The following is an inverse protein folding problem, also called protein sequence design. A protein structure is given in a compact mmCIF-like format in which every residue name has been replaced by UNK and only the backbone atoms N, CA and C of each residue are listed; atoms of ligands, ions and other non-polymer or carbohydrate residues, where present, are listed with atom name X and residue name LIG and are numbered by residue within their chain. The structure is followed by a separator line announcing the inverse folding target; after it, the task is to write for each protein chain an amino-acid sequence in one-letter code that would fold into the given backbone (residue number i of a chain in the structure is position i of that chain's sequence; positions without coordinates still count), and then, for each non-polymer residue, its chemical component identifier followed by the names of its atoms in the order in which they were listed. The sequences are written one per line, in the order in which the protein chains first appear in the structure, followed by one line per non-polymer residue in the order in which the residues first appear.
data_IF_268843893619
#
_entry.id   IF_268843893619
#
_cell.length_a   1.000
_cell.length_b   1.000
_cell.length_c   1.000
_cell.angle_alpha   90.00
_cell.angle_beta   90.00
_cell.angle_gamma   90.00
#
_symmetry.space_group_name_H-M   'P 1'
#
loop_
_entity.id
_entity.type
_entity.pdbx_description
1 polymer ?
#
# COMPACT_ATOMS: atom_id res chain seq x y z
N UNK A 1 -3.49 -29.30 -24.12
CA UNK A 1 -2.32 -28.35 -24.51
C UNK A 1 -2.82 -27.54 -23.85
N UNK A 2 -1.25 -26.86 -23.83
CA UNK A 2 -1.43 -26.18 -22.68
C UNK A 2 -2.09 -24.30 -23.27
N UNK A 3 -2.69 -24.14 -22.60
CA UNK A 3 -3.21 -22.52 -22.98
C UNK A 3 -2.55 -21.79 -23.17
N UNK A 4 -2.87 -20.87 -24.43
CA UNK A 4 -1.80 -19.74 -24.56
C UNK A 4 -1.95 -18.35 -23.73
N UNK A 5 -1.63 -18.10 -22.72
CA UNK A 5 -2.09 -16.40 -22.34
C UNK A 5 -2.22 -15.82 -23.44
N UNK A 6 -3.12 -14.50 -23.71
CA UNK A 6 -3.25 -13.27 -24.71
C UNK A 6 -2.04 -12.50 -24.51
N UNK A 7 -1.43 -11.80 -25.35
CA UNK A 7 -0.58 -10.56 -25.45
C UNK A 7 -0.37 -9.46 -24.23
N UNK A 8 0.58 -8.89 -24.29
CA UNK A 8 0.76 -8.42 -23.07
C UNK A 8 0.72 -6.67 -23.45
N UNK A 9 -0.68 -6.39 -22.52
CA UNK A 9 -0.92 -5.14 -22.10
C UNK A 9 -0.07 -3.88 -21.27
N UNK A 10 0.76 -3.20 -21.69
CA UNK A 10 1.72 -2.58 -20.25
C UNK A 10 0.16 -1.59 -19.61
N UNK A 11 0.95 -1.66 -18.42
CA UNK A 11 -0.02 -0.80 -17.05
C UNK A 11 1.11 -0.12 -16.58
N UNK A 12 1.27 1.36 -16.55
CA UNK A 12 1.77 2.36 -16.03
C UNK A 12 1.18 3.53 -15.32
N UNK A 13 0.98 3.14 -13.61
CA UNK A 13 -0.06 4.06 -12.89
C UNK A 13 1.15 5.16 -12.31
N UNK A 14 2.13 4.79 -12.23
CA UNK A 14 3.49 5.23 -11.67
C UNK A 14 3.83 6.45 -12.14
N UNK A 15 4.38 6.34 -13.69
CA UNK A 15 4.80 7.18 -14.96
C UNK A 15 4.00 8.75 -14.99
N UNK A 16 2.69 7.98 -14.68
CA UNK A 16 1.63 9.43 -15.51
C UNK A 16 1.52 10.60 -14.65
N UNK A 17 2.11 10.17 -13.11
CA UNK A 17 1.54 11.03 -12.26
C UNK A 17 3.01 12.22 -12.49
N UNK A 18 4.08 11.33 -12.21
CA UNK A 18 5.11 12.07 -12.03
C UNK A 18 5.83 12.64 -13.40
N UNK A 19 5.38 12.36 -14.71
CA UNK A 19 4.92 12.76 -16.14
C UNK A 19 4.35 13.78 -16.14
N UNK A 20 2.75 13.93 -15.86
CA UNK A 20 2.04 14.99 -15.54
C UNK A 20 2.38 16.33 -14.87
N UNK A 21 3.69 16.31 -13.96
CA UNK A 21 4.29 17.49 -13.47
C UNK A 21 5.42 17.96 -14.68
N UNK A 22 5.70 17.02 -15.29
CA UNK A 22 6.87 17.40 -16.15
C UNK A 22 6.26 17.95 -17.42
N UNK A 23 5.52 17.13 -17.89
CA UNK A 23 5.15 16.70 -19.40
C UNK A 23 3.48 16.42 -19.57
N UNK A 24 2.86 17.98 -18.97
CA UNK A 24 1.59 17.30 -19.03
C UNK A 24 0.51 17.21 -20.12
N UNK A 25 1.07 17.31 -21.52
CA UNK A 25 0.71 17.09 -22.42
C UNK A 25 0.81 15.80 -22.87
N UNK A 26 1.68 15.17 -22.52
CA UNK A 26 2.07 13.89 -22.76
C UNK A 26 1.31 12.85 -21.89
N UNK A 27 1.42 12.88 -20.48
CA UNK A 27 0.58 12.60 -19.49
C UNK A 27 -1.02 12.66 -20.11
N UNK A 28 -1.96 13.52 -20.88
CA UNK A 28 -3.24 13.79 -21.14
C UNK A 28 -2.96 12.65 -22.70
N UNK A 29 -1.83 13.19 -23.43
CA UNK A 29 -1.68 11.99 -24.56
C UNK A 29 -2.01 10.36 -24.22
N UNK A 30 -1.25 9.99 -23.18
CA UNK A 30 -1.25 8.57 -22.59
C UNK A 30 -2.57 8.39 -21.65
N UNK A 31 -2.89 9.26 -21.35
CA UNK A 31 -4.36 8.70 -20.71
C UNK A 31 -5.09 8.66 -21.85
N UNK A 32 -5.58 9.62 -22.74
CA UNK A 32 -6.12 9.38 -23.89
C UNK A 32 -5.96 8.05 -24.56
N UNK A 33 -4.83 8.01 -24.48
CA UNK A 33 -4.24 6.89 -25.92
C UNK A 33 -4.82 5.14 -24.68
N UNK A 34 -4.71 5.18 -23.59
CA UNK A 34 -5.76 4.25 -22.29
C UNK A 34 -6.91 4.25 -22.80
N UNK A 35 -7.98 5.30 -22.76
CA UNK A 35 -9.15 5.63 -22.76
C UNK A 35 -9.47 4.72 -24.15
N UNK A 36 -9.02 5.26 -25.31
CA UNK A 36 -9.32 4.67 -26.52
C UNK A 36 -8.95 3.43 -26.49
N UNK A 37 -8.09 2.81 -26.16
CA UNK A 37 -7.63 1.38 -26.11
C UNK A 37 -8.39 0.32 -25.49
N UNK A 38 -8.88 0.55 -24.33
CA UNK A 38 -9.80 -0.23 -23.05
C UNK A 38 -11.51 0.27 -23.44
N UNK A 39 -11.51 1.32 -24.18
CA UNK A 39 -13.15 1.67 -24.71
C UNK A 39 -14.03 0.31 -25.10
N UNK A 40 -13.12 -0.50 -25.95
CA UNK A 40 -14.09 -1.52 -26.49
C UNK A 40 -14.04 -2.80 -25.04
N UNK A 41 -13.69 -2.80 -23.93
CA UNK A 41 -13.94 -3.63 -22.57
C UNK A 41 -14.41 -2.60 -21.61
N UNK A 42 -15.37 -1.39 -22.20
CA UNK A 42 -16.13 -0.55 -21.63
C UNK A 42 -15.64 0.19 -20.15
N UNK A 43 -14.12 0.62 -20.74
CA UNK A 43 -13.45 1.56 -19.78
C UNK A 43 -13.96 3.13 -20.39
N UNK A 44 -14.65 3.64 -19.13
CA UNK A 44 -15.43 4.93 -19.17
C UNK A 44 -14.53 6.52 -19.41
N UNK A 45 -13.21 6.22 -18.62
CA UNK A 45 -12.35 7.35 -18.16
C UNK A 45 -10.89 6.50 -17.63
N UNK A 46 -9.67 7.62 -18.12
CA UNK A 46 -8.93 7.16 -17.07
C UNK A 46 -8.17 8.06 -16.70
N UNK A 47 -8.04 8.55 -15.31
CA UNK A 47 -7.50 9.57 -14.56
C UNK A 47 -6.45 9.10 -13.81
N UNK A 48 -5.33 9.99 -13.60
CA UNK A 48 -4.36 9.77 -12.54
C UNK A 48 -5.03 10.39 -10.84
N UNK A 49 -4.87 9.43 -10.22
CA UNK A 49 -5.10 8.86 -9.14
C UNK A 49 -4.79 10.25 -7.91
N UNK A 50 -5.08 10.95 -7.11
CA UNK A 50 -4.12 11.52 -5.87
C UNK A 50 -3.50 11.21 -4.98
N UNK A 51 -2.00 11.01 -4.55
CA UNK A 51 -1.43 10.38 -3.57
C UNK A 51 -1.96 10.27 -2.17
N UNK A 52 -3.03 11.49 -2.03
CA UNK A 52 -3.98 11.04 -0.35
C UNK A 52 -5.44 10.05 -0.46
N UNK A 53 -6.06 10.61 -2.13
CA UNK A 53 -6.74 9.37 -2.55
C UNK A 53 -6.48 7.70 -2.49
N UNK A 54 -4.78 7.63 -2.73
CA UNK A 54 -4.43 6.57 -2.99
C UNK A 54 -4.44 5.63 -1.34
N UNK A 55 -4.02 6.65 -0.73
CA UNK A 55 -3.61 6.12 0.88
C UNK A 55 -5.16 5.84 1.59
N UNK A 56 -6.07 6.57 1.27
CA UNK A 56 -7.59 6.18 1.86
C UNK A 56 -8.04 4.92 1.23
N UNK A 57 -8.04 4.99 -0.48
CA UNK A 57 -8.35 3.74 -1.08
C UNK A 57 -7.67 2.52 -0.63
N UNK A 58 -6.24 2.60 -0.32
CA UNK A 58 -5.24 1.87 0.25
C UNK A 58 -6.45 1.02 1.62
N UNK A 59 -6.23 2.16 2.36
CA UNK A 59 -7.08 1.76 3.86
C UNK A 59 -8.13 0.91 3.71
N UNK A 60 -8.99 1.76 3.20
CA UNK A 60 -10.72 1.08 3.08
C UNK A 60 -10.43 -0.39 2.28
N UNK A 61 -10.03 -1.24 1.20
CA UNK A 61 -9.32 -2.14 0.54
C UNK A 61 -8.48 -3.15 1.47
N UNK A 62 -7.57 -2.59 2.77
CA UNK A 62 -7.40 -3.50 3.90
C UNK A 62 -8.73 -3.75 4.87
N UNK A 63 -9.27 -2.89 5.36
CA UNK A 63 -10.29 -3.09 6.19
C UNK A 63 -11.36 -3.82 5.51
N UNK A 64 -12.02 -3.69 4.42
CA UNK A 64 -12.63 -4.37 3.54
C UNK A 64 -12.56 -6.30 3.69
N UNK A 65 -11.05 -5.86 3.09
CA UNK A 65 -10.96 -7.58 2.81
C UNK A 65 -10.66 -8.35 3.89
N UNK A 66 -9.81 -7.66 5.27
CA UNK A 66 -9.94 -8.42 6.23
C UNK A 66 -11.51 -8.14 7.11
N UNK A 67 -12.02 -7.78 6.77
CA UNK A 67 -13.87 -8.07 7.27
C UNK A 67 -13.86 -7.32 8.53
N UNK A 68 -13.15 -6.41 9.23
CA UNK A 68 -13.25 -5.61 10.06
C UNK A 68 -14.40 -3.96 10.00
N UNK A 69 -14.55 -4.16 8.96
CA UNK A 69 -15.35 -3.04 8.13
C UNK A 69 -17.19 -3.80 8.33
N UNK A 70 -17.71 -3.54 9.77
CA UNK A 70 -18.73 -4.28 10.16
C UNK A 70 -20.01 -4.04 9.03
N UNK A 71 -20.59 -5.21 8.95
CA UNK A 71 -21.86 -4.64 7.94
C UNK A 71 -23.08 -4.71 8.88
N UNK A 72 -22.72 -5.46 10.58
CA UNK A 72 -23.84 -5.20 11.30
C UNK A 72 -23.51 -4.63 12.46
N UNK A 73 -23.99 -4.04 13.78
CA UNK A 73 -23.58 -2.68 14.58
C UNK A 73 -22.99 -3.36 15.54
N UNK A 74 -23.06 -4.49 16.35
CA UNK A 74 -22.05 -5.23 17.30
C UNK A 74 -20.46 -5.17 16.96
N UNK A 75 -19.85 -5.57 16.00
CA UNK A 75 -18.71 -5.45 15.44
C UNK A 75 -17.74 -4.61 16.15
N UNK A 76 -17.32 -4.27 17.60
CA UNK A 76 -16.42 -2.97 17.87
C UNK A 76 -14.46 -3.25 17.49
N UNK A 77 -14.32 -3.97 16.49
CA UNK A 77 -12.92 -4.41 16.36
C UNK A 77 -12.25 -2.58 15.36
N UNK A 78 -11.10 -2.47 16.26
CA UNK A 78 -10.26 -1.41 15.32
C UNK A 78 -9.89 -1.66 14.01
N UNK A 79 -10.30 -1.07 13.27
CA UNK A 79 -9.78 -1.31 11.48
C UNK A 79 -8.23 -0.76 11.82
N UNK A 80 -7.78 -1.74 10.84
CA UNK A 80 -5.95 -1.63 10.61
C UNK A 80 -5.61 -0.28 10.10
N UNK A 81 -4.15 -0.37 10.12
CA UNK A 81 -3.87 1.36 9.11
C UNK A 81 -2.86 0.65 7.73
N UNK A 82 -3.06 1.48 6.95
CA UNK A 82 -2.29 0.92 5.35
C UNK A 82 -1.22 1.53 5.51
N UNK A 83 -0.04 0.94 5.14
CA UNK A 83 1.30 1.44 4.35
C UNK A 83 1.40 1.15 2.89
N UNK A 84 1.85 1.76 2.04
CA UNK A 84 2.28 1.39 0.43
C UNK A 84 3.29 2.27 0.35
N UNK A 85 4.34 1.43 -0.53
CA UNK A 85 5.60 2.18 -0.61
C UNK A 85 5.79 1.33 -1.95
N UNK A 86 5.28 2.55 -3.14
CA UNK A 86 5.15 2.29 -4.70
C UNK A 86 6.62 2.87 -5.19
N UNK A 87 6.56 2.54 -6.76
CA UNK A 87 8.02 3.07 -7.31
C UNK A 87 8.10 4.22 -7.15
N UNK A 88 7.24 5.46 -6.82
CA UNK A 88 7.38 6.93 -6.84
C UNK A 88 6.88 7.45 -5.84
N UNK A 89 5.85 7.18 -4.91
CA UNK A 89 5.54 7.41 -3.25
C UNK A 89 5.41 6.14 -2.66
N UNK A 90 5.21 7.07 -1.61
CA UNK A 90 4.48 5.98 -0.27
C UNK A 90 3.79 6.50 0.45
N UNK A 91 2.95 5.47 1.08
CA UNK A 91 1.20 6.22 1.86
C UNK A 91 1.19 5.87 2.86
N UNK A 92 1.02 6.48 4.34
CA UNK A 92 0.49 6.07 5.62
C UNK A 92 -0.84 6.64 5.40
N UNK A 93 -2.06 5.72 5.81
CA UNK A 93 -3.03 5.69 6.53
C UNK A 93 -3.37 5.08 7.63
N UNK A 94 -4.28 6.02 8.08
CA UNK A 94 -4.90 4.75 9.78
C UNK A 94 -6.10 5.69 10.10
N UNK A 95 -6.91 4.85 11.06
CA UNK A 95 -8.19 5.62 11.55
C UNK A 95 -7.94 6.07 12.56
N UNK A 96 -8.59 7.74 13.12
CA UNK A 96 -8.24 9.17 13.91
C UNK A 96 -9.34 8.92 14.79
N UNK A 97 -9.27 9.22 16.43
CA UNK A 97 -10.16 9.62 16.73
C UNK A 97 -10.90 11.17 16.63
N UNK A 98 -12.17 11.22 17.34
CA UNK A 98 -12.66 12.68 16.59
C UNK A 98 -11.85 13.98 17.03
N UNK A 99 -11.01 14.16 18.00
CA UNK A 99 -10.20 15.06 18.94
C UNK A 99 -8.85 15.57 17.73
N UNK A 100 -8.75 14.69 16.91
CA UNK A 100 -7.77 14.92 15.92
C UNK A 100 -8.11 16.11 14.70
N UNK A 101 -7.31 17.07 14.24
CA UNK A 101 -8.13 17.74 13.52
C UNK A 101 -6.79 18.07 12.20
N UNK A 102 -6.93 17.77 11.09
CA UNK A 102 -6.28 18.26 9.73
C UNK A 102 -6.76 17.86 8.43
N UNK A 103 -5.92 18.71 7.69
CA UNK A 103 -6.44 18.29 6.41
C UNK A 103 -6.21 17.37 5.62
N UNK A 104 -5.78 16.15 6.13
CA UNK A 104 -5.23 15.22 5.34
C UNK A 104 -6.47 13.70 5.80
N UNK A 105 -7.47 14.69 6.85
CA UNK A 105 -8.63 13.47 7.19
C UNK A 105 -9.16 13.71 5.78
N UNK A 106 -9.99 12.24 5.60
CA UNK A 106 -11.20 11.85 4.86
C UNK A 106 -12.12 11.23 5.97
N UNK A 107 -13.29 11.51 5.47
CA UNK A 107 -14.75 11.27 6.12
C UNK A 107 -15.37 10.46 5.33
N UNK A 108 -15.30 8.70 6.02
CA UNK A 108 -16.00 7.70 5.25
C UNK A 108 -17.15 7.18 5.99
N UNK A 109 -18.34 6.99 4.80
CA UNK A 109 -19.24 6.71 5.73
C UNK A 109 -19.89 5.15 5.15
N UNK A 110 -19.87 4.25 6.11
CA UNK A 110 -19.76 2.77 5.67
C UNK A 110 -20.32 1.96 6.07
N UNK A 111 -21.55 1.87 5.64
CA UNK A 111 -22.66 0.65 6.24
C UNK A 111 -23.17 1.37 7.60
N UNK A 112 -23.56 2.73 7.24
CA UNK A 112 -24.02 3.41 8.70
C UNK A 112 -23.26 3.95 10.10
N UNK A 113 -21.61 3.34 9.67
CA UNK A 113 -20.88 4.19 10.39
C UNK A 113 -19.90 4.97 10.04
N UNK A 114 -20.20 6.08 10.62
CA UNK A 114 -18.67 7.29 10.48
C UNK A 114 -17.17 6.91 10.74
N UNK A 115 -16.31 6.88 9.39
CA UNK A 115 -15.00 6.58 9.62
C UNK A 115 -13.92 7.65 9.46
N UNK A 116 -12.72 8.14 9.91
CA UNK A 116 -11.88 9.36 10.11
C UNK A 116 -10.89 8.18 9.70
N UNK A 117 -10.28 9.01 8.44
CA UNK A 117 -8.61 8.34 8.39
C UNK A 117 -7.68 9.79 7.89
N UNK A 118 -7.25 9.31 8.50
CA UNK A 118 -6.08 10.11 8.28
C UNK A 118 -5.18 9.15 6.97
N UNK A 119 -4.82 10.32 5.94
CA UNK A 119 -3.69 9.68 5.06
C UNK A 119 -2.98 10.93 4.55
N UNK A 120 -1.54 10.20 4.35
CA UNK A 120 -0.42 11.28 3.87
C UNK A 120 0.11 10.10 2.75
N UNK A 121 0.60 11.42 1.25
CA UNK A 121 1.51 10.36 0.61
C UNK A 121 2.30 11.52 0.33
N UNK A 122 3.82 10.68 0.77
CA UNK A 122 5.37 11.73 -0.15
C UNK A 122 5.72 11.14 -1.12
N UNK A 123 5.42 11.97 -2.23
CA UNK A 123 5.76 11.69 -3.74
C UNK A 123 7.87 11.83 -3.76
N UNK A 124 8.66 11.21 -4.55
CA UNK A 124 9.79 11.02 -4.79
C UNK A 124 10.47 10.19 -3.69
N UNK A 125 9.77 9.54 -2.54
CA UNK A 125 9.77 8.83 -1.48
C UNK A 125 9.46 7.22 -1.94
N UNK A 126 9.14 6.76 -3.43
CA UNK A 126 9.11 5.33 -3.58
C UNK A 126 10.19 4.66 -3.53
N UNK A 127 10.31 3.78 -3.99
CA UNK A 127 11.96 3.04 -4.05
C UNK A 127 12.56 3.26 -5.45
N UNK A 128 12.10 4.02 -6.33
CA UNK A 128 12.69 3.70 -7.55
C UNK A 128 13.27 5.48 -7.17
N UNK A 129 12.29 6.11 -7.40
CA UNK A 129 12.63 7.74 -7.05
C UNK A 129 13.65 7.98 -5.87
N UNK A 130 13.83 7.09 -5.13
CA UNK A 130 14.64 7.68 -3.51
C UNK A 130 15.84 7.33 -3.85
N UNK A 131 15.86 5.88 -4.96
CA UNK A 131 16.87 5.23 -5.42
C UNK A 131 18.20 6.55 -6.47
N UNK A 132 16.97 6.93 -7.37
CA UNK A 132 17.83 8.24 -8.05
C UNK A 132 18.50 9.17 -6.98
N UNK A 133 17.48 9.63 -6.18
CA UNK A 133 17.70 10.66 -5.47
C UNK A 133 19.13 10.26 -4.37
N UNK A 134 19.40 9.18 -4.47
CA UNK A 134 20.23 8.91 -3.41
C UNK A 134 21.83 8.90 -4.50
N UNK A 135 21.86 8.15 -6.02
CA UNK A 135 22.62 8.16 -6.82
C UNK A 135 23.17 9.39 -7.13
N UNK A 136 21.90 10.59 -7.34
CA UNK A 136 22.72 12.34 -7.66
C UNK A 136 23.21 12.40 -6.35
N UNK A 137 22.74 12.01 -5.62
CA UNK A 137 22.95 12.68 -3.77
C UNK A 137 25.17 12.01 -4.20
N UNK A 138 25.07 11.00 -3.99
CA UNK A 138 26.56 9.73 -4.11
C UNK A 138 27.38 10.97 -5.33
N UNK A 139 27.07 10.96 -6.67
CA UNK A 139 27.69 11.87 -7.32
C UNK A 139 27.95 13.64 -7.01
N UNK A 140 26.81 13.99 -6.58
CA UNK A 140 27.49 15.57 -6.06
C UNK A 140 28.59 15.35 -5.38
N UNK A 141 28.57 14.74 -4.42
CA UNK A 141 29.24 14.21 -3.16
C UNK A 141 30.49 14.21 -3.41
N UNK A 142 30.67 13.24 -4.58
CA UNK A 142 32.02 13.13 -5.35
C UNK A 142 32.51 13.80 -6.59
N UNK A 143 31.79 14.89 -6.37
CA UNK A 143 32.03 16.49 -7.24
C UNK A 143 31.91 15.70 -8.60
N UNK A 144 31.09 14.93 -9.12
CA UNK A 144 30.79 14.46 -10.66
C UNK A 144 31.81 13.96 -10.78
N UNK A 145 32.45 12.84 -10.62
CA UNK A 145 33.83 11.94 -11.29
C UNK A 145 33.04 10.60 -11.83
N UNK A 146 33.83 10.80 -13.22
CA UNK A 146 33.24 8.95 -13.65
C UNK A 146 32.93 8.12 -13.06
N UNK A 147 33.86 7.67 -12.12
CA UNK A 147 33.48 6.70 -10.81
C UNK A 147 32.97 6.96 -9.56
N UNK A 148 31.78 6.48 -8.90
CA UNK A 148 31.35 6.87 -8.02
C UNK A 148 31.51 5.96 -7.46
N UNK A 149 32.07 5.65 -5.97
CA UNK A 149 31.88 4.60 -4.61
C UNK A 149 30.11 4.82 -3.89
N UNK A 150 29.67 3.75 -4.10
CA UNK A 150 28.34 3.63 -3.62
C UNK A 150 28.34 2.67 -2.56
N UNK A 151 28.19 3.64 -1.01
CA UNK A 151 27.95 2.66 0.10
C UNK A 151 27.09 1.44 -0.18
N UNK A 152 25.69 1.73 -0.79
CA UNK A 152 24.63 0.97 -1.06
C UNK A 152 24.85 -0.18 -1.71
N UNK A 153 25.96 -0.48 -2.42
CA UNK A 153 26.07 -1.97 -3.75
C UNK A 153 27.08 -2.48 -2.65
N UNK A 154 26.62 -3.81 -3.19
CA UNK A 154 27.84 -4.70 -2.50
C UNK A 154 28.88 -4.69 -2.93
N UNK A 155 30.26 -5.46 -1.93
CA UNK A 155 31.39 -5.02 -2.43
C UNK A 155 31.79 -5.67 -3.77
N UNK A 156 32.52 -6.05 -4.76
CA UNK A 156 32.66 -6.74 -6.08
C UNK A 156 31.19 -6.41 -6.98
N UNK A 157 30.02 -5.40 -6.64
CA UNK A 157 29.32 -5.26 -7.57
C UNK A 157 29.98 -3.55 -8.57
N UNK A 158 29.27 -3.61 -9.70
CA UNK A 158 29.75 -2.65 -10.65
C UNK A 158 28.96 -2.72 -11.50
N UNK A 159 28.20 -1.18 -11.80
CA UNK A 159 26.90 -0.76 -12.45
C UNK A 159 27.19 0.75 -13.52
N UNK A 160 26.42 0.71 -14.55
CA UNK A 160 26.79 2.08 -15.61
C UNK A 160 25.70 2.65 -15.13
N UNK A 161 25.29 3.76 -15.36
CA UNK A 161 23.86 4.73 -15.57
C UNK A 161 24.16 5.92 -16.53
N UNK A 162 23.76 6.02 -17.34
CA UNK A 162 23.63 7.40 -18.36
C UNK A 162 23.24 8.81 -17.09
N UNK A 163 23.73 9.83 -17.39
CA UNK A 163 23.43 11.09 -16.80
C UNK A 163 21.74 11.11 -16.66
N UNK A 164 21.41 11.04 -17.79
CA UNK A 164 19.75 11.13 -18.16
C UNK A 164 18.91 10.14 -17.09
N UNK A 165 19.43 8.67 -17.09
CA UNK A 165 18.76 8.04 -16.09
C UNK A 165 18.49 8.57 -14.80
N UNK A 166 19.33 9.23 -14.31
CA UNK A 166 19.41 9.61 -13.15
C UNK A 166 19.30 10.97 -12.68
N UNK A 167 19.17 12.05 -13.74
CA UNK A 167 18.99 13.59 -13.26
C UNK A 167 17.90 14.10 -14.18
N UNK A 168 17.59 13.53 -15.05
CA UNK A 168 15.99 13.57 -15.81
C UNK A 168 14.67 13.45 -15.11
N UNK A 169 14.73 13.09 -14.10
CA UNK A 169 13.05 12.77 -13.35
C UNK A 169 13.12 14.06 -12.65
N UNK A 170 11.18 13.78 -12.44
CA UNK A 170 11.62 15.05 -11.67
C UNK A 170 11.53 15.06 -10.16
N UNK A 171 12.06 14.00 -9.81
CA UNK A 171 12.94 13.79 -8.30
C UNK A 171 14.02 14.29 -8.25
N UNK A 172 15.06 14.18 -9.74
CA UNK A 172 16.09 14.62 -8.98
C UNK A 172 16.74 15.94 -9.81
N UNK A 173 15.92 16.21 -11.13
CA UNK A 173 15.98 17.78 -11.79
C UNK A 173 15.90 18.77 -10.59
N UNK A 174 17.18 19.64 -11.05
CA UNK A 174 17.40 20.63 -10.52
C UNK A 174 17.86 21.97 -11.23
N UNK A 175 18.15 23.12 -10.50
CA UNK A 175 18.66 24.22 -11.82
C UNK A 175 20.41 23.69 -12.24
N UNK A 176 20.91 23.06 -10.65
CA UNK A 176 22.34 22.68 -10.85
C UNK A 176 22.08 21.77 -11.82
N UNK A 177 21.38 20.25 -11.37
CA UNK A 177 21.66 19.06 -12.54
C UNK A 177 21.32 19.28 -13.77
N UNK A 178 20.06 19.95 -14.09
CA UNK A 178 19.53 20.57 -15.54
C UNK A 178 20.62 21.28 -15.74
N UNK A 179 21.58 22.37 -15.60
CA UNK A 179 22.86 23.03 -16.49
C UNK A 179 23.69 22.32 -16.15
N UNK A 180 23.74 20.89 -15.65
CA UNK A 180 25.03 20.19 -15.98
C UNK A 180 24.98 19.35 -16.89
N UNK A 181 23.23 18.78 -16.74
CA UNK A 181 22.87 17.82 -18.23
C UNK A 181 23.27 18.20 -19.09
N UNK A 182 22.79 19.47 -19.49
CA UNK A 182 23.17 20.19 -20.59
C UNK A 182 24.93 20.29 -21.09
N UNK A 183 25.39 20.18 -20.29
CA UNK A 183 26.49 20.09 -20.60
C UNK A 183 27.55 18.92 -20.81
N UNK A 184 26.87 18.08 -20.11
CA UNK A 184 27.41 16.36 -20.34
C UNK A 184 25.92 15.68 -20.72
N UNK A 185 25.61 16.02 -21.76
CA UNK A 185 24.21 15.18 -22.24
C UNK A 185 24.42 13.55 -22.37
N UNK A 186 25.72 13.44 -22.62
CA UNK A 186 26.04 11.46 -22.89
C UNK A 186 26.93 11.31 -22.10
N UNK A 187 27.37 11.74 -20.80
CA UNK A 187 27.68 12.05 -19.86
C UNK A 187 27.04 9.99 -19.29
N UNK A 188 27.95 8.92 -18.35
CA UNK A 188 28.09 7.86 -18.14
C UNK A 188 28.67 7.85 -16.66
N UNK A 189 28.02 7.14 -15.61
CA UNK A 189 28.76 6.78 -14.42
C UNK A 189 28.74 5.78 -14.07
N UNK A 190 30.11 5.46 -14.07
CA UNK A 190 30.34 3.63 -13.01
C UNK A 190 30.05 4.06 -11.46
N UNK A 191 29.30 3.17 -11.17
CA UNK A 191 29.00 3.12 -9.88
C UNK A 191 30.03 2.07 -8.83
N UNK A 192 30.72 1.88 -8.01
CA UNK A 192 31.25 0.81 -7.42
C UNK A 192 30.75 0.45 -6.16
N UNK A 193 30.81 -0.82 -5.75
CA UNK A 193 30.12 -1.16 -4.29
C UNK A 193 30.81 -1.17 -3.33
N UNK A 194 31.18 -0.38 -2.43
CA UNK A 194 31.97 -0.60 -1.34
C UNK A 194 31.80 -1.55 0.00
N UNK A 195 30.51 -1.63 0.03
CA UNK A 195 29.64 -2.89 0.93
C UNK A 195 29.69 -2.44 2.38
N UNK A 196 29.68 -0.91 2.49
CA UNK A 196 29.59 -0.50 4.25
C UNK A 196 28.31 0.03 3.86
N UNK A 197 27.60 -0.82 5.01
CA UNK A 197 26.13 -0.94 5.97
C UNK A 197 26.19 0.53 6.76
N UNK A 198 26.89 1.05 7.27
CA UNK A 198 26.73 2.32 7.66
C UNK A 198 27.60 4.12 6.99
N UNK A 199 28.33 3.21 6.10
CA UNK A 199 28.12 4.82 5.19
C UNK A 199 26.50 4.33 4.51
N UNK A 200 26.14 3.49 3.89
CA UNK A 200 24.25 3.37 3.90
C UNK A 200 23.64 3.75 4.03
N UNK A 201 23.75 3.16 5.47
CA UNK A 201 22.49 3.96 6.55
C UNK A 201 22.48 5.47 6.66
N UNK A 202 24.08 6.28 7.00
CA UNK A 202 23.87 7.97 6.66
C UNK A 202 23.70 8.51 5.82
N UNK A 203 23.77 7.95 4.70
CA UNK A 203 23.71 8.73 2.96
C UNK A 203 22.07 7.99 2.75
N UNK A 204 21.36 7.15 3.37
CA UNK A 204 19.78 7.60 3.50
C UNK A 204 19.32 8.00 4.18
N UNK A 205 19.90 8.10 5.75
CA UNK A 205 19.82 9.36 6.87
C UNK A 205 19.67 10.74 6.09
N UNK A 206 20.14 11.17 5.74
CA UNK A 206 20.87 12.24 5.16
C UNK A 206 19.57 13.06 4.16
N UNK A 207 19.38 11.63 3.28
CA UNK A 207 17.93 11.82 2.18
C UNK A 207 16.81 12.14 2.46
N UNK A 208 16.79 11.37 3.92
CA UNK A 208 15.71 11.40 4.26
C UNK A 208 15.27 13.32 5.25
N UNK A 209 16.14 13.43 5.81
CA UNK A 209 16.16 14.46 6.41
C UNK A 209 15.79 16.00 6.03
N UNK A 210 14.92 16.57 6.79
CA UNK A 210 14.02 17.21 5.75
C UNK A 210 14.64 18.71 5.26
N UNK A 211 15.62 18.95 6.38
CA UNK A 211 16.38 20.42 6.28
C UNK A 211 17.53 19.92 5.28
N UNK A 212 18.04 18.73 5.00
CA UNK A 212 19.15 18.44 4.15
C UNK A 212 18.42 18.86 2.37
N UNK A 213 17.33 17.68 2.70
CA UNK A 213 16.32 18.39 1.37
C UNK A 213 15.71 19.08 0.57
N UNK A 214 15.46 19.88 1.50
CA UNK A 214 14.94 21.33 1.09
C UNK A 214 16.08 22.29 0.55
N UNK A 215 17.42 21.80 0.63
CA UNK A 215 18.36 22.95 0.24
C UNK A 215 18.27 22.15 -1.19
N UNK A 216 17.62 21.27 -1.98
CA UNK A 216 17.80 20.72 -3.46
C UNK A 216 16.62 20.57 -3.97
N UNK A 217 15.83 19.95 -3.44
CA UNK A 217 14.15 19.60 -3.54
C UNK A 217 13.03 20.11 -3.41
N UNK A 218 11.81 20.42 -3.89
CA UNK A 218 10.94 21.14 -3.63
C UNK A 218 9.79 19.92 -2.84
N UNK A 219 9.94 18.52 -3.18
CA UNK A 219 9.22 16.90 -2.47
C UNK A 219 10.37 16.83 -1.24
N UNK A 220 10.12 17.13 -0.11
CA UNK A 220 10.86 16.68 0.68
C UNK A 220 9.81 15.73 1.64
N UNK A 221 10.39 14.71 2.38
CA UNK A 221 9.93 13.88 2.92
C UNK A 221 9.39 14.28 4.78
N UNK A 222 8.48 15.22 5.03
CA UNK A 222 8.08 16.07 6.48
C UNK A 222 7.56 14.58 7.30
N UNK A 223 7.75 14.69 8.41
CA UNK A 223 7.14 14.17 9.56
C UNK A 223 5.89 14.08 9.40
N UNK A 224 4.78 12.65 10.03
CA UNK A 224 3.22 13.18 9.67
C UNK A 224 3.03 14.11 10.26
N UNK A 225 2.05 15.20 9.93
CA UNK A 225 1.65 16.15 11.25
C UNK A 225 0.82 15.29 12.51
N UNK A 226 -0.25 14.07 12.26
CA UNK A 226 -0.69 13.42 12.96
C UNK A 226 0.50 11.90 13.26
N UNK A 227 0.83 12.16 14.74
CA UNK A 227 1.87 11.08 14.63
C UNK A 227 1.33 9.42 14.65
N UNK A 228 1.70 8.37 14.02
CA UNK A 228 1.21 7.40 13.60
C UNK A 228 1.07 6.38 15.21
N UNK A 229 0.07 6.44 15.26
CA UNK A 229 -0.43 5.49 16.77
C UNK A 229 0.33 4.18 17.12
N UNK A 230 0.36 4.03 18.28
CA UNK A 230 1.46 3.01 18.77
C UNK A 230 0.67 1.99 19.27
N UNK A 231 -0.60 1.49 19.44
CA UNK A 231 -1.58 0.37 19.74
C UNK A 231 -2.18 0.37 18.54
N UNK A 232 -1.94 0.51 17.28
CA UNK A 232 -2.62 0.79 16.19
C UNK A 232 -1.97 -0.43 15.51
N UNK A 233 -2.87 -1.64 14.78
CA UNK A 233 -2.14 -2.18 13.81
C UNK A 233 -2.34 -2.07 12.18
N UNK A 234 -0.95 -2.15 11.58
CA UNK A 234 -0.92 -1.99 10.40
C UNK A 234 -1.12 -3.23 9.09
N UNK A 235 -1.43 -2.97 8.37
CA UNK A 235 -1.26 -3.89 7.16
C UNK A 235 -0.29 -3.03 6.19
N UNK A 236 0.49 -3.70 5.47
CA UNK A 236 1.50 -3.67 4.34
C UNK A 236 0.85 -4.31 3.17
N UNK A 237 0.36 -3.07 2.20
CA UNK A 237 -0.33 -3.09 1.09
C UNK A 237 0.83 -3.62 0.42
N UNK A 238 -0.15 -4.61 -0.74
CA UNK A 238 0.73 -4.96 -1.73
C UNK A 238 0.53 -5.10 -3.07
N UNK A 239 0.75 -4.72 -4.39
CA UNK A 239 0.48 -4.68 -5.52
C UNK A 239 1.33 -5.34 -6.33
N UNK A 240 0.95 -6.35 -6.93
CA UNK A 240 1.30 -6.94 -8.12
C UNK A 240 1.56 -5.94 -9.45
N UNK A 241 1.85 -5.29 -10.24
CA UNK A 241 2.01 -5.25 -11.64
C UNK A 241 3.30 -6.34 -12.26
N UNK A 242 2.16 -6.77 -13.08
CA UNK A 242 3.37 -7.61 -13.71
C UNK A 242 4.20 -6.37 -14.90
N UNK A 243 5.81 -7.28 -14.85
CA UNK A 243 6.65 -5.80 -15.27
C UNK A 243 7.21 -6.56 -16.98
N UNK A 244 6.17 -6.04 -18.10
CA UNK A 244 6.39 -5.94 -19.27
C UNK A 244 7.97 -5.69 -19.79
N UNK A 245 8.60 -6.88 -20.11
CA UNK A 245 10.26 -6.28 -20.53
C UNK A 245 10.03 -6.14 -22.11
N UNK A 246 9.79 -4.67 -22.66
CA UNK A 246 10.29 -4.34 -23.84
C UNK A 246 10.82 -3.28 -23.58
N UNK A 247 11.80 -3.57 -24.59
CA UNK A 247 13.26 -2.87 -24.89
C UNK A 247 12.84 -1.21 -25.71
N UNK A 248 11.46 -1.09 -25.96
CA UNK A 248 10.95 0.22 -26.26
C UNK A 248 10.69 0.96 -25.18
N UNK A 249 10.28 0.83 -23.91
CA UNK A 249 10.38 1.56 -23.20
C UNK A 249 10.64 1.76 -21.83
N UNK A 250 12.04 2.62 -21.62
CA UNK A 250 13.24 2.81 -20.79
C UNK A 250 12.50 3.09 -19.47
N UNK A 251 11.46 3.39 -19.58
CA UNK A 251 10.64 3.91 -18.01
C UNK A 251 10.67 2.76 -17.32
N UNK A 252 10.21 1.67 -17.52
CA UNK A 252 9.55 0.21 -17.43
C UNK A 252 10.66 -0.65 -16.51
N UNK A 253 12.00 -0.11 -16.11
CA UNK A 253 12.73 -0.90 -15.14
C UNK A 253 12.36 -0.27 -14.08
N UNK A 254 11.45 -0.21 -13.74
CA UNK A 254 10.90 0.74 -12.39
C UNK A 254 10.53 -0.50 -11.48
N UNK A 255 10.48 -0.71 -10.24
CA UNK A 255 9.65 -1.78 -9.26
C UNK A 255 8.46 -0.99 -9.12
N UNK A 256 7.75 -1.60 -9.83
CA UNK A 256 5.82 -0.59 -8.93
C UNK A 256 5.73 -1.81 -7.83
N UNK A 257 6.40 -2.31 -7.08
CA UNK A 257 5.48 -3.04 -6.18
C UNK A 257 5.86 -2.66 -4.62
N UNK A 258 4.89 -3.26 -3.97
CA UNK A 258 4.96 -2.66 -2.42
C UNK A 258 6.09 -3.15 -1.90
N UNK A 259 7.34 -2.19 -1.85
CA UNK A 259 8.59 -2.80 -1.86
C UNK A 259 8.75 -3.28 -0.23
N UNK A 260 8.01 -2.89 0.81
CA UNK A 260 8.17 -3.10 1.98
C UNK A 260 8.14 -4.77 2.62
N UNK A 261 6.56 -5.54 1.75
CA UNK A 261 6.59 -6.50 1.71
C UNK A 261 8.06 -7.48 1.29
N UNK A 262 8.45 -7.31 -0.06
CA UNK A 262 9.05 -7.23 -0.73
C UNK A 262 10.49 -7.53 -0.47
N UNK A 263 10.78 -6.48 0.53
CA UNK A 263 12.25 -6.18 1.31
C UNK A 263 12.32 -6.93 2.65
N UNK A 264 11.53 -6.70 2.97
CA UNK A 264 11.31 -7.92 4.26
C UNK A 264 11.46 -9.43 3.92
N UNK A 265 10.87 -9.64 3.09
CA UNK A 265 10.76 -11.02 2.35
C UNK A 265 11.77 -11.75 1.62
N UNK A 266 12.90 -10.86 0.67
CA UNK A 266 14.11 -11.40 0.45
C UNK A 266 15.01 -11.61 1.86
N UNK A 267 14.94 -10.79 2.76
CA UNK A 267 16.06 -10.63 4.00
C UNK A 267 15.21 -11.55 5.01
N UNK A 268 14.07 -12.61 4.63
CA UNK A 268 13.83 -13.77 5.55
C UNK A 268 13.48 -12.90 6.54
N UNK A 269 13.18 -11.80 6.55
CA UNK A 269 12.61 -10.51 8.12
C UNK A 269 11.44 -10.63 8.29
N UNK A 270 10.08 -11.44 7.29
CA UNK A 270 8.55 -11.36 7.27
C UNK A 270 7.98 -11.93 8.46
N UNK A 271 7.48 -11.18 9.59
CA UNK A 271 7.17 -11.91 11.09
C UNK A 271 8.22 -11.97 11.88
N UNK A 272 9.13 -11.43 11.63
CA UNK A 272 10.44 -11.48 12.71
C UNK A 272 10.63 -10.29 13.66
N UNK A 273 11.17 -10.11 14.73
CA UNK A 273 11.21 -9.79 15.55
C UNK A 273 12.13 -8.15 14.75
N UNK A 274 12.13 -6.95 15.31
CA UNK A 274 12.84 -5.85 14.51
C UNK A 274 14.63 -6.01 14.34
N UNK A 275 15.23 -6.56 15.66
CA UNK A 275 15.95 -6.74 15.40
C UNK A 275 17.06 -8.10 14.71
N UNK A 276 16.14 -8.98 14.02
CA UNK A 276 16.36 -9.28 13.36
C UNK A 276 16.33 -8.84 11.49
N UNK A 277 15.28 -7.93 11.41
CA UNK A 277 15.22 -6.58 10.21
C UNK A 277 16.17 -5.90 10.07
N UNK A 278 16.58 -5.68 11.72
CA UNK A 278 18.28 -4.63 11.02
C UNK A 278 19.31 -5.26 11.18
N UNK A 279 19.70 -6.66 11.46
CA UNK A 279 21.01 -7.42 11.43
C UNK A 279 20.96 -7.90 9.63
N UNK A 280 19.82 -8.18 9.69
CA UNK A 280 19.92 -9.09 8.04
C UNK A 280 20.13 -7.58 7.10
N UNK A 281 19.55 -6.43 7.47
CA UNK A 281 19.43 -5.31 6.42
C UNK A 281 21.29 -5.29 6.28
N UNK A 282 21.67 -4.74 7.88
CA UNK A 282 23.17 -4.40 8.08
C UNK A 282 24.19 -5.95 7.24
N UNK A 283 23.91 -7.17 7.08
CA UNK A 283 24.57 -7.97 6.71
C UNK A 283 24.13 -7.99 4.86
N UNK A 284 23.13 -7.38 4.50
CA UNK A 284 22.78 -7.84 3.14
C UNK A 284 23.84 -6.33 2.64
N UNK A 285 23.72 -5.69 3.32
CA UNK A 285 24.88 -4.05 3.02
C UNK A 285 26.71 -4.83 2.83
N UNK A 286 26.99 -5.58 4.46
CA UNK A 286 28.11 -5.55 4.46
C UNK A 286 29.01 -7.14 3.55
N UNK A 287 27.93 -7.85 3.33
CA UNK A 287 28.29 -8.57 2.20
C UNK A 287 29.10 -8.40 1.03
N UNK A 288 30.39 -9.07 0.24
CA UNK A 288 30.31 -9.24 -1.08
C UNK A 288 29.23 -9.85 -2.19
N UNK A 289 29.44 -9.09 -2.83
CA UNK A 289 28.26 -9.54 -3.94
C UNK A 289 27.81 -10.96 -4.77
N UNK A 290 29.15 -11.90 -4.28
CA UNK A 290 28.90 -13.17 -4.31
C UNK A 290 27.92 -13.92 -3.36
N UNK A 291 28.00 -13.57 -1.93
CA UNK A 291 27.47 -13.98 -0.80
C UNK A 291 26.33 -13.26 -0.66
N UNK A 292 25.80 -11.90 -1.37
CA UNK A 292 24.75 -10.93 -1.33
C UNK A 292 23.90 -11.81 -2.13
N UNK A 293 23.94 -12.40 -3.47
CA UNK A 293 23.16 -13.52 -4.13
C UNK A 293 22.87 -14.47 -3.62
N UNK A 294 23.20 -15.07 -2.25
CA UNK A 294 22.98 -16.15 -1.47
C UNK A 294 22.05 -15.65 -0.60
N UNK A 295 22.23 -14.54 -0.08
CA UNK A 295 21.30 -14.41 0.77
C UNK A 295 19.72 -13.99 0.59
N UNK A 296 19.26 -13.34 -0.37
CA UNK A 296 18.09 -13.14 -0.82
C UNK A 296 17.50 -13.49 -1.78
N UNK A 297 16.22 -13.57 -1.88
CA UNK A 297 15.36 -14.35 -2.79
C UNK A 297 14.14 -13.51 -3.37
N UNK A 298 14.14 -12.80 -4.83
CA UNK A 298 14.82 -13.70 -5.81
C UNK A 298 16.27 -12.77 -6.39
N UNK A 299 17.23 -13.40 -6.55
CA UNK A 299 18.25 -13.00 -6.85
C UNK A 299 18.38 -11.63 -8.08
N UNK A 300 17.85 -11.56 -9.07
CA UNK A 300 17.80 -10.74 -9.75
C UNK A 300 17.54 -9.42 -9.04
N UNK A 301 16.93 -9.09 -7.91
CA UNK A 301 17.18 -7.87 -7.21
C UNK A 301 18.29 -7.56 -6.51
N UNK A 302 18.81 -8.29 -6.10
CA UNK A 302 20.48 -8.16 -5.37
C UNK A 302 20.57 -7.10 -4.81
N UNK A 303 21.01 -6.10 -6.11
CA UNK A 303 21.47 -5.05 -6.10
C UNK A 303 20.76 -3.73 -5.66
N UNK A 304 19.69 -3.88 -5.58
CA UNK A 304 19.20 -3.04 -4.91
C UNK A 304 18.34 -3.37 -3.48
N UNK A 305 18.77 -4.49 -2.65
CA UNK A 305 18.16 -5.06 -1.41
C UNK A 305 19.02 -4.40 -0.12
N UNK A 306 20.14 -3.80 -0.12
CA UNK A 306 21.11 -2.92 0.53
C UNK A 306 19.98 -1.55 1.09
N UNK A 307 20.59 -0.93 -0.63
CA UNK A 307 19.30 0.33 -0.74
C UNK A 307 18.49 0.38 -0.26
N UNK A 308 17.69 -0.72 -0.65
CA UNK A 308 16.09 -0.66 0.02
C UNK A 308 16.02 -1.09 1.28
N UNK A 309 16.49 -1.84 2.11
CA UNK A 309 16.67 -2.60 3.15
C UNK A 309 16.72 -1.08 4.56
N UNK A 310 17.94 -0.31 3.92
CA UNK A 310 18.18 0.77 4.92
C UNK A 310 17.10 2.05 4.99
N UNK A 311 16.45 2.00 3.69
CA UNK A 311 15.62 2.86 3.15
C UNK A 311 14.10 2.47 4.20
N UNK A 312 13.97 1.26 4.05
CA UNK A 312 12.24 0.80 4.10
C UNK A 312 12.65 0.99 6.21
N UNK A 313 13.54 0.63 6.46
CA UNK A 313 14.23 0.85 7.78
C UNK A 313 14.16 2.04 8.87
N UNK A 314 14.61 2.92 7.38
CA UNK A 314 14.77 4.66 8.61
C UNK A 314 13.48 5.34 8.09
N UNK A 315 12.52 4.89 7.04
CA UNK A 315 11.07 4.71 6.80
C UNK A 315 10.30 4.45 7.68
N UNK A 316 10.75 3.54 8.37
CA UNK A 316 9.68 3.07 9.42
C UNK A 316 9.67 3.25 10.87
N UNK A 317 11.25 3.65 11.21
CA UNK A 317 11.70 3.89 12.15
C UNK A 317 11.28 5.24 12.91
N UNK A 318 12.28 6.02 12.30
CA UNK A 318 12.65 7.66 11.80
C UNK A 318 11.10 8.34 11.54
N UNK A 319 10.64 7.79 10.68
CA UNK A 319 9.93 9.15 10.11
C UNK A 319 7.87 8.14 10.36
N UNK A 320 8.50 7.16 10.22
CA UNK A 320 6.89 6.75 11.10
C UNK A 320 6.74 6.31 12.39
N UNK A 321 7.59 6.58 12.61
CA UNK A 321 7.58 6.21 14.00
C UNK A 321 7.70 5.00 15.09
N UNK A 322 7.54 4.25 14.08
CA UNK A 322 7.52 2.77 14.77
C UNK A 322 8.95 2.13 15.39
N UNK A 323 8.78 1.43 16.15
CA UNK A 323 9.40 1.07 17.93
C UNK A 323 9.63 -0.33 17.70
N UNK A 324 10.17 -0.61 18.41
CA UNK A 324 10.42 -1.85 18.81
C UNK A 324 8.91 -3.48 19.70
N UNK A 325 8.65 -2.06 20.39
CA UNK A 325 7.20 -1.88 21.01
C UNK A 325 5.90 -1.93 20.44
N UNK A 326 6.25 -1.10 19.11
CA UNK A 326 5.01 -1.30 18.48
C UNK A 326 5.19 -2.24 16.66
N UNK A 327 6.42 -2.91 16.44
CA UNK A 327 6.46 -3.27 15.41
C UNK A 327 5.99 -4.78 15.11
N UNK A 328 5.87 -5.33 16.12
CA UNK A 328 4.51 -6.66 15.97
C UNK A 328 3.05 -6.04 16.02
N UNK A 329 3.15 -4.49 15.68
CA UNK A 329 1.39 -4.32 15.21
C UNK A 329 1.43 -3.97 13.41
N UNK A 330 2.95 -4.37 13.17
CA UNK A 330 2.88 -4.64 11.83
C UNK A 330 2.84 -5.44 10.97
N UNK A 331 2.04 -5.89 10.33
CA UNK A 331 1.03 -7.02 9.28
C UNK A 331 1.99 -6.82 7.82
N UNK A 332 2.97 -7.82 7.48
CA UNK A 332 3.33 -7.40 6.47
C UNK A 332 3.16 -9.05 5.16
N UNK A 333 1.94 -8.49 4.76
CA UNK A 333 0.97 -9.34 4.14
C UNK A 333 0.82 -8.72 2.61
N UNK A 334 1.28 -9.81 2.03
CA UNK A 334 0.95 -9.72 0.13
C UNK A 334 -1.21 -10.11 -0.40
N UNK A 335 -1.69 -11.02 0.69
CA UNK A 335 -3.03 -11.51 0.46
C UNK A 335 -3.70 -11.26 1.84
N UNK A 336 -5.19 -10.94 1.37
CA UNK A 336 -5.73 -11.33 2.29
C UNK A 336 -7.08 -11.64 1.06
N UNK A 337 -8.06 -13.31 1.85
CA UNK A 337 -9.23 -13.60 1.06
C UNK A 337 -8.55 -14.24 -0.09
N UNK A 338 -7.59 -14.14 -0.71
CA UNK A 338 -7.33 -14.89 -2.01
C UNK A 338 -6.60 -13.56 -2.78
N UNK A 339 -7.37 -12.13 -2.31
CA UNK A 339 -6.94 -11.21 -3.02
C UNK A 339 -5.49 -10.10 -3.09
N UNK A 340 -4.81 -9.55 -3.77
CA UNK A 340 -3.92 -8.82 -3.39
C UNK A 340 -4.45 -7.18 -2.73
N UNK A 341 -3.18 -7.02 -2.20
CA UNK A 341 -3.65 -5.74 -0.66
C UNK A 341 -3.14 -4.61 -1.56
N UNK A 342 -4.41 -3.59 -2.05
CA UNK A 342 -3.72 -2.47 -2.47
C UNK A 342 -5.12 -1.14 -2.81
N UNK A 343 -5.00 0.07 -3.13
CA UNK A 343 -5.93 0.68 -3.52
C UNK A 343 -6.77 0.45 -4.19
N UNK A 344 -6.47 0.11 -5.40
CA UNK A 344 -7.50 -0.56 -6.52
C UNK A 344 -8.81 -1.20 -6.20
N UNK A 345 -9.28 -1.80 -4.97
CA UNK A 345 -9.83 -2.34 -4.13
C UNK A 345 -10.85 -1.42 -3.81
N UNK A 346 -10.67 -0.71 -2.90
CA UNK A 346 -11.12 0.64 -2.71
C UNK A 346 -11.39 1.72 -3.67
N UNK A 347 -10.52 2.14 -4.49
CA UNK A 347 -11.38 2.54 -5.24
C UNK A 347 -12.30 2.04 -5.73
N UNK A 348 -12.60 0.74 -6.76
CA UNK A 348 -13.35 0.40 -6.91
C UNK A 348 -14.59 0.34 -6.34
N UNK A 349 -14.63 0.02 -4.73
CA UNK A 349 -15.66 0.17 -4.04
C UNK A 349 -16.54 1.12 -4.02
N UNK A 350 -15.49 2.81 -3.83
CA UNK A 350 -15.66 3.81 -3.98
C UNK A 350 -16.68 4.65 -5.23
N UNK A 351 -16.30 3.87 -6.47
CA UNK A 351 -16.61 4.17 -7.34
C UNK A 351 -18.14 3.52 -7.81
N UNK A 352 -18.46 2.59 -7.29
CA UNK A 352 -19.44 1.87 -7.49
C UNK A 352 -20.32 1.88 -6.76
N UNK A 353 -19.89 2.97 -5.41
CA UNK A 353 -20.47 3.01 -4.60
C UNK A 353 -21.54 1.36 -3.83
N UNK A 354 -20.27 0.47 -3.61
CA UNK A 354 -20.77 -0.68 -3.78
C UNK A 354 -20.82 -1.17 -2.54
N UNK A 355 -20.53 -0.53 -1.25
CA UNK A 355 -20.62 -0.32 0.28
C UNK A 355 -21.73 0.80 0.33
N UNK A 356 -23.03 0.03 0.93
CA UNK A 356 -24.25 1.15 1.04
C UNK A 356 -23.72 2.42 2.81
N UNK A 357 -23.79 3.61 2.37
CA UNK A 357 -23.55 4.48 3.40
C UNK A 357 -24.85 4.32 4.80
N UNK A 358 -26.03 3.55 4.55
CA UNK A 358 -26.72 3.62 5.15
C UNK A 358 -26.80 1.74 5.49
N UNK A 359 -26.93 1.26 6.88
CA UNK A 359 -26.86 -0.03 7.43
C UNK A 359 -28.10 -0.77 6.82
N UNK A 360 -27.88 -1.97 6.04
CA UNK A 360 -29.25 -2.82 5.80
C UNK A 360 -29.97 -2.75 7.12
N UNK A 361 -31.06 -2.54 6.27
CA UNK A 361 -32.61 -2.79 6.82
C UNK A 361 -32.74 -3.99 7.30
N UNK A 362 -32.75 -4.46 8.84
CA UNK A 362 -33.49 -6.02 9.40
C UNK A 362 -34.26 -6.47 8.78
N UNK A 363 -34.48 -7.51 7.76
CA UNK A 363 -35.49 -8.11 7.63
C UNK A 363 -36.56 -8.09 8.21
N UNK A 364 -37.83 -7.37 7.77
CA UNK A 364 -39.16 -7.44 8.15
C UNK A 364 -39.41 -8.17 7.61
N UNK A 365 -40.61 -9.15 8.41
CA UNK A 365 -41.03 -10.05 8.31
C UNK A 365 -42.06 -9.18 7.59
N UNK A 366 -42.58 -9.78 5.99
CA UNK A 366 -43.55 -9.06 5.62
C UNK A 366 -44.56 -9.44 6.46
N UNK A 367 -45.84 -7.91 6.25
CA UNK A 367 -47.08 -7.62 7.15
C UNK A 367 -47.61 -9.15 7.23
N UNK A 368 -48.31 -9.56 6.00
CA UNK A 368 -48.85 -10.56 5.86
C UNK A 368 -48.56 -12.10 6.26
N UNK A 369 -46.93 -11.89 6.31
CA UNK A 369 -46.68 -13.29 7.09
C UNK A 369 -46.66 -13.01 8.66
N UNK A 370 -46.36 -11.73 9.09
CA UNK A 370 -46.63 -11.77 10.86
C UNK A 370 -47.79 -11.95 11.29
N UNK A 371 -49.10 -11.41 10.26
CA UNK A 371 -50.36 -11.96 10.33
C UNK A 371 -50.83 -13.14 10.59
N UNK A 372 -50.05 -14.16 9.94
CA UNK A 372 -50.47 -15.58 9.45
C UNK A 372 -49.85 -16.03 10.24
N UNK A 373 -48.67 -15.80 11.08
CA UNK A 373 -47.82 -16.54 12.01
C UNK A 373 -48.96 -15.86 13.38
N UNK A 374 -49.28 -14.93 13.55
CA UNK A 374 -50.10 -14.28 14.48
C UNK A 374 -51.09 -14.99 14.77
N UNK A 375 -52.02 -15.42 14.02
CA UNK A 375 -53.10 -16.15 13.10
C UNK A 375 -53.06 -17.60 13.76
N UNK A 376 -52.15 -18.61 13.35
CA UNK A 376 -51.28 -19.53 13.58
C UNK A 376 -51.15 -20.05 15.31
N UNK A 377 -50.77 -18.93 15.92
CA UNK A 377 -50.22 -19.05 17.19
C UNK A 377 -51.76 -18.67 17.80
N UNK A 378 -52.18 -17.94 17.99
CA UNK A 378 -54.00 -18.10 18.55
C UNK A 378 -54.47 -19.07 18.27
N UNK A 379 -54.78 -19.52 16.92
CA UNK A 379 -55.46 -20.75 16.65
C UNK A 379 -54.63 -22.00 17.31
N UNK A 380 -53.53 -22.46 17.55
CA UNK A 380 -52.99 -23.40 18.37
C UNK A 380 -53.15 -22.74 19.77
N UNK A 381 -53.09 -21.81 20.56
CA UNK A 381 -53.83 -21.72 21.86
C UNK A 381 -54.71 -21.78 22.01
N UNK A 382 -55.75 -21.48 21.15
CA UNK A 382 -57.27 -22.02 21.46
C UNK A 382 -57.58 -23.27 21.44
N UNK A 383 -56.52 -24.24 20.43
CA UNK A 383 -56.88 -25.98 20.63
C UNK A 383 -56.20 -26.01 21.97
N UNK A 384 -55.34 -25.92 22.27
CA UNK A 384 -54.60 -26.32 23.55
C UNK A 384 -55.34 -26.45 24.93
N UNK A 385 -56.05 -24.78 24.46
CA UNK A 385 -57.00 -24.34 25.58
C UNK A 385 -58.32 -25.57 25.60
N UNK A 386 -58.80 -25.87 24.19
CA UNK A 386 -60.01 -26.84 23.97
C UNK A 386 -59.24 -28.21 24.73
N UNK A 387 -58.35 -28.25 24.20
CA UNK A 387 -57.68 -30.06 24.64
C UNK A 387 -57.83 -30.02 26.11
N UNK A 388 -57.11 -28.71 27.23
CA UNK A 388 -57.16 -28.32 28.65
C UNK A 388 -58.57 -29.13 29.00
N UNK A 389 -59.75 -28.14 28.58
CA UNK A 389 -60.88 -28.17 29.28
C UNK A 389 -61.61 -29.35 28.72
N UNK A 390 -61.65 -30.05 27.72
CA UNK A 390 -61.85 -31.81 27.65
C UNK A 390 -61.09 -32.85 28.04
N UNK A 391 -59.69 -32.32 28.39
CA UNK A 391 -58.89 -33.31 29.53
C UNK A 391 -59.36 -33.23 30.91
N UNK A 392 -60.47 -31.87 31.41
CA UNK A 392 -60.55 -31.79 32.47
C UNK A 392 -61.64 -32.45 33.00
N UNK A 393 -62.58 -32.38 31.78
CA UNK A 393 -64.38 -32.72 31.89
C UNK A 393 -63.78 -34.08 31.75
N UNK A 394 -63.33 -34.60 31.03
CA UNK A 394 -62.60 -36.58 31.31
C UNK A 394 -62.30 -36.84 32.34
N UNK A 395 -61.42 -36.10 33.15
CA UNK A 395 -60.99 -36.29 34.31
C UNK A 395 -61.98 -36.27 35.29
N UNK A 396 -62.72 -35.27 35.56
CA UNK A 396 -63.62 -34.87 36.58
C UNK A 396 -65.07 -35.98 36.25
N UNK A 397 -65.30 -36.85 35.04
CA UNK A 397 -65.98 -37.66 34.27
C UNK A 397 -65.65 -39.42 34.88
N UNK A 398 -64.29 -39.35 35.25
CA UNK A 398 -64.05 -40.32 35.61
C UNK A 398 -63.49 -40.17 37.10
N UNK A 399 -63.78 -39.42 37.61
CA UNK A 399 -63.88 -38.75 39.29
C UNK A 399 -64.91 -39.30 39.94
N UNK A 400 -66.34 -39.14 39.09
CA UNK A 400 -67.96 -38.97 39.98
C UNK A 400 -68.48 -40.05 38.52
N UNK A 401 -68.04 -41.32 38.21
CA UNK A 401 -69.04 -42.11 37.40
C UNK A 401 -70.75 -42.09 38.01
N UNK A 402 -71.62 -42.09 36.58
CA UNK A 402 -73.08 -41.83 37.30
C UNK A 402 -73.27 -43.17 37.76
N UNK A 403 -73.91 -43.36 39.21
CA UNK A 403 -74.36 -44.61 39.63
C UNK A 403 -75.34 -45.52 38.72
#
# INVERSE_FOLDING_TARGET
APHSDPPDRPQSEWAAFVCSLTQPAQADAILMAAECALKPYGLRRAVILSGHDEGVFAWLSTNYLVEVIPQDSDHTEDTFGALDLGGASTQVAFPVGSDVSSQDITELQLYGRKYRVFAVSYLCYGVNEIRRRFLAHIIAQQEYRDTIVSPCHNSGYTFNLTAKEIFESYCTITPQTESWLQQHPDAVFTFVGNGSANECHSAVADLMNPATCKKSYSTCLEPPKVPVPTGQKYMVNMRLVPVVSSSQCRCCFSQAFSAFYYTLKALNATGMPLDTFLNNSNLMCSATWEEAQTLVTPARFVANYCFQSMFVRDLLLDKYGFSDATWSGINFIKKAKGYDLGWSLGFMINATNAIPAAQPSAPTVGFHLFVLLLCLFVGLLMLAAAFLVLARKQSRAKLHPPM
#
